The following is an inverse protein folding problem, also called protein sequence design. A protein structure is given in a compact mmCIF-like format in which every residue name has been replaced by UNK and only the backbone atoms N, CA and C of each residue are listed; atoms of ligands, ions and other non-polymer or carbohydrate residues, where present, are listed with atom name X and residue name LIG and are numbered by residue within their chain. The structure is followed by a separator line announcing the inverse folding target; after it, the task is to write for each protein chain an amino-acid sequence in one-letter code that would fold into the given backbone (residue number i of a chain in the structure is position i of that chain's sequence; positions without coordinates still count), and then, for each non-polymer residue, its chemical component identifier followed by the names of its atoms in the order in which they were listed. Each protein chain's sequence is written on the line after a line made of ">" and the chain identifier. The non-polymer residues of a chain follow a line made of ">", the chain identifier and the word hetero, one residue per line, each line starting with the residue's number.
data_IF_145013324451
#
_entry.id   IF_145013324451
#
_cell.length_a   1.000
_cell.length_b   1.000
_cell.length_c   1.000
_cell.angle_alpha   90.00
_cell.angle_beta   90.00
_cell.angle_gamma   90.00
#
_symmetry.space_group_name_H-M   'P 1'
#
loop_
_entity.id
_entity.type
_entity.pdbx_description
1 polymer ?
#
# COMPACT_ATOMS: atom_id res chain seq x y z
N UNK A 1 14.26 -12.52 -40.47
CA UNK A 1 14.87 -12.81 -39.66
C UNK A 1 14.73 -12.09 -38.25
N UNK A 2 14.46 -12.80 -37.10
CA UNK A 2 13.85 -12.71 -36.15
C UNK A 2 13.79 -11.60 -35.23
N UNK A 3 12.81 -10.59 -34.67
CA UNK A 3 11.86 -10.08 -34.00
C UNK A 3 13.44 -10.68 -32.34
N UNK A 4 14.00 -10.24 -32.32
CA UNK A 4 15.09 -10.63 -31.07
C UNK A 4 13.87 -10.19 -29.80
N UNK A 5 13.57 -10.79 -29.32
CA UNK A 5 12.75 -10.16 -27.64
C UNK A 5 13.68 -9.99 -26.71
N UNK A 6 13.92 -8.60 -26.15
CA UNK A 6 14.68 -8.22 -25.17
C UNK A 6 14.54 -8.53 -24.34
N UNK A 7 14.62 -9.58 -23.72
CA UNK A 7 14.42 -9.97 -22.10
C UNK A 7 14.86 -8.38 -21.25
N UNK A 8 13.44 -7.67 -20.63
CA UNK A 8 14.30 -6.54 -19.49
C UNK A 8 15.26 -6.96 -18.80
N UNK A 9 16.95 -6.75 -18.86
CA UNK A 9 18.00 -7.42 -18.30
C UNK A 9 17.59 -5.98 -17.04
N UNK A 10 17.09 -6.49 -15.50
CA UNK A 10 17.11 -5.41 -14.11
C UNK A 10 18.76 -6.25 -14.30
N UNK A 11 19.47 -5.03 -13.71
CA UNK A 11 20.90 -4.82 -13.24
C UNK A 11 20.37 -5.54 -11.39
N UNK A 12 20.98 -6.70 -11.19
CA UNK A 12 20.88 -7.26 -10.18
C UNK A 12 21.99 -6.66 -9.19
N UNK A 13 21.97 -5.57 -8.50
CA UNK A 13 22.41 -5.28 -7.65
C UNK A 13 22.23 -5.53 -6.34
N UNK A 14 22.67 -6.67 -5.61
CA UNK A 14 22.17 -6.87 -4.40
C UNK A 14 22.82 -5.94 -3.24
N UNK A 15 22.05 -5.34 -3.09
CA UNK A 15 21.47 -3.94 -1.77
C UNK A 15 21.70 -4.61 -0.48
N UNK A 16 22.15 -5.36 0.07
CA UNK A 16 22.52 -5.93 1.42
C UNK A 16 20.97 -5.42 2.28
N UNK A 17 20.41 -6.55 2.55
CA UNK A 17 18.83 -6.37 3.31
C UNK A 17 17.65 -6.04 1.98
N UNK A 18 17.72 -5.97 0.89
CA UNK A 18 16.41 -5.52 0.00
C UNK A 18 16.36 -6.55 -1.12
N UNK A 19 15.62 -7.20 -1.54
CA UNK A 19 15.84 -7.99 -2.82
C UNK A 19 15.20 -7.06 -4.06
N UNK A 20 16.18 -7.33 -5.04
CA UNK A 20 16.05 -6.84 -6.07
C UNK A 20 14.94 -7.50 -6.65
N UNK A 21 13.79 -7.12 -7.73
CA UNK A 21 12.47 -7.92 -8.38
C UNK A 21 13.32 -8.30 -9.13
N UNK A 22 12.46 -10.24 -9.27
CA UNK A 22 13.05 -10.71 -10.63
C UNK A 22 11.45 -10.49 -11.63
N UNK A 23 9.85 -10.02 -10.75
CA UNK A 23 8.62 -9.97 -11.47
C UNK A 23 8.22 -8.56 -11.28
N UNK A 24 7.98 -7.77 -12.33
CA UNK A 24 7.21 -6.39 -12.09
C UNK A 24 5.69 -6.70 -11.83
N UNK A 25 4.94 -6.05 -11.02
CA UNK A 25 3.56 -5.72 -10.78
C UNK A 25 3.17 -5.60 -12.44
N UNK A 26 1.78 -6.14 -12.75
CA UNK A 26 1.82 -5.52 -14.55
C UNK A 26 1.07 -4.07 -14.76
N UNK A 27 0.94 -3.75 -13.32
CA UNK A 27 1.38 -1.95 -13.46
C UNK A 27 2.92 -1.04 -13.43
N UNK A 28 3.63 -2.33 -13.31
CA UNK A 28 5.09 -1.16 -13.66
C UNK A 28 5.39 -2.09 -15.36
N UNK A 29 4.71 -3.04 -15.51
CA UNK A 29 4.42 -3.26 -17.22
C UNK A 29 3.63 -2.59 -18.29
N UNK A 30 2.66 -2.00 -17.84
CA UNK A 30 2.05 -0.94 -18.54
C UNK A 30 2.37 0.21 -18.58
N UNK A 31 3.71 0.78 -17.64
CA UNK A 31 4.54 2.06 -18.00
C UNK A 31 5.67 1.86 -18.35
N UNK A 32 5.29 2.72 -19.52
CA UNK A 32 7.26 3.10 -20.33
C UNK A 32 8.19 3.94 -19.34
N UNK A 33 8.70 2.66 -18.37
CA UNK A 33 9.77 3.70 -18.15
C UNK A 33 11.01 3.40 -18.95
N UNK A 34 11.65 4.60 -18.97
CA UNK A 34 12.95 4.26 -20.14
C UNK A 34 13.32 3.08 -20.02
N UNK A 35 13.32 2.18 -21.32
CA UNK A 35 13.82 0.63 -21.20
C UNK A 35 14.86 0.15 -20.41
N UNK A 36 14.92 -0.47 -19.31
CA UNK A 36 16.06 -1.32 -19.00
C UNK A 36 16.81 -0.83 -17.91
N UNK A 37 16.85 0.33 -17.60
CA UNK A 37 17.20 1.11 -16.36
C UNK A 37 16.42 1.39 -14.89
N UNK A 38 15.81 1.10 -14.38
CA UNK A 38 15.58 0.82 -13.55
C UNK A 38 15.54 0.21 -11.99
N UNK A 39 16.10 0.54 -11.26
CA UNK A 39 16.54 -0.07 -9.99
C UNK A 39 15.23 -0.53 -9.47
N UNK A 40 14.83 -1.54 -9.38
CA UNK A 40 13.51 -1.82 -8.71
C UNK A 40 14.03 -2.65 -7.48
N UNK A 41 13.54 -2.30 -6.22
CA UNK A 41 13.76 -2.68 -4.92
C UNK A 41 12.52 -2.98 -4.14
N UNK A 42 12.05 -4.63 -3.64
CA UNK A 42 11.22 -5.11 -2.96
C UNK A 42 11.47 -5.25 -1.71
N UNK A 43 10.58 -4.73 -0.43
CA UNK A 43 10.57 -4.81 1.04
C UNK A 43 9.20 -5.49 1.03
N UNK A 44 9.02 -7.07 1.20
CA UNK A 44 8.01 -7.92 1.39
C UNK A 44 7.60 -7.54 2.88
N UNK A 45 8.19 -7.24 3.83
CA UNK A 45 7.76 -7.48 5.06
C UNK A 45 8.36 -5.74 5.57
N UNK A 46 8.15 -5.21 6.39
CA UNK A 46 8.16 -4.16 7.51
C UNK A 46 9.80 -4.66 8.28
N UNK A 47 10.09 -5.97 8.32
CA UNK A 47 11.05 -6.59 8.71
C UNK A 47 12.11 -6.29 7.88
N UNK A 48 12.55 -7.21 6.38
CA UNK A 48 13.10 -6.93 5.66
C UNK A 48 13.67 -5.24 5.42
N UNK A 49 12.36 -4.35 5.83
CA UNK A 49 13.17 -2.17 5.43
C UNK A 49 13.70 -2.13 6.75
N UNK A 50 13.42 -2.38 7.50
CA UNK A 50 13.79 -2.50 9.14
C UNK A 50 14.94 -2.98 9.38
N UNK A 51 15.26 -4.38 8.35
CA UNK A 51 16.82 -4.18 8.92
C UNK A 51 17.87 -3.80 7.82
N UNK A 52 17.06 -3.79 6.98
CA UNK A 52 17.79 -2.43 5.46
C UNK A 52 17.99 -1.02 6.04
N UNK A 53 17.28 -0.85 6.97
CA UNK A 53 17.51 0.78 7.66
C UNK A 53 18.73 0.55 8.30
N UNK A 54 18.71 -0.66 9.65
CA UNK A 54 20.06 -0.56 10.78
C UNK A 54 21.15 -1.00 9.79
N UNK A 55 21.20 -1.71 8.88
CA UNK A 55 22.18 -2.32 8.23
C UNK A 55 23.19 -0.90 7.53
N UNK A 56 22.39 -0.06 6.85
CA UNK A 56 22.86 1.36 6.58
C UNK A 56 22.93 3.09 7.44
N UNK A 57 22.26 2.34 8.72
CA UNK A 57 22.41 3.64 9.69
C UNK A 57 23.88 4.53 9.42
N UNK A 58 24.59 4.28 9.46
CA UNK A 58 25.59 5.03 9.39
C UNK A 58 26.68 5.06 7.82
N UNK A 59 25.99 5.19 6.82
CA UNK A 59 25.85 5.17 5.69
C UNK A 59 26.39 6.76 5.46
N UNK A 60 27.62 7.03 5.35
CA UNK A 60 28.37 8.29 5.03
C UNK A 60 28.77 8.44 3.41
N UNK A 61 28.26 8.07 2.49
CA UNK A 61 29.28 7.85 0.94
C UNK A 61 28.16 8.45 0.24
N UNK A 62 27.39 9.22 0.70
CA UNK A 62 26.28 10.47 0.00
C UNK A 62 26.23 11.60 0.63
N UNK A 63 26.97 12.59 0.21
CA UNK A 63 26.76 13.82 0.83
C UNK A 63 25.15 14.33 1.11
N UNK A 64 24.69 14.32 0.55
CA UNK A 64 22.82 13.82 0.76
C UNK A 64 22.78 13.42 1.94
N UNK A 65 21.90 14.00 2.94
CA UNK A 65 21.80 12.81 4.14
C UNK A 65 20.33 13.83 5.00
N UNK A 66 19.34 14.02 3.79
CA UNK A 66 18.51 14.74 4.84
C UNK A 66 17.61 13.54 4.86
N UNK A 67 17.72 12.25 4.81
CA UNK A 67 17.44 11.51 5.69
C UNK A 67 17.37 11.56 7.35
N UNK A 68 18.76 12.61 7.89
CA UNK A 68 19.26 12.22 8.53
C UNK A 68 18.79 14.19 9.21
N UNK A 69 17.71 14.55 8.29
CA UNK A 69 17.78 16.15 9.00
C UNK A 69 16.49 16.05 9.99
N UNK A 70 16.42 16.97 10.58
CA UNK A 70 15.53 17.12 12.18
C UNK A 70 14.01 17.50 11.82
N UNK A 71 13.15 17.53 12.67
CA UNK A 71 12.01 17.13 12.88
C UNK A 71 10.83 17.61 12.34
N UNK A 72 11.20 18.83 12.10
CA UNK A 72 10.27 20.07 11.03
C UNK A 72 10.04 19.75 9.68
N UNK A 73 10.92 18.66 9.28
CA UNK A 73 10.89 18.46 7.83
C UNK A 73 10.61 16.06 7.68
N UNK A 74 11.30 15.68 8.24
CA UNK A 74 11.26 14.43 8.70
C UNK A 74 10.19 14.12 9.64
N UNK A 75 9.48 14.34 10.55
CA UNK A 75 8.70 14.15 11.30
C UNK A 75 9.26 13.38 12.78
N UNK A 76 10.50 13.38 12.79
CA UNK A 76 11.07 12.55 14.07
C UNK A 76 12.73 13.44 14.03
N UNK A 77 13.09 13.21 15.65
CA UNK A 77 14.29 13.82 15.89
C UNK A 77 15.52 13.07 15.35
N UNK A 78 15.52 11.85 16.29
CA UNK A 78 16.70 10.67 16.20
C UNK A 78 16.44 9.63 15.51
N UNK A 79 17.39 8.69 14.91
CA UNK A 79 17.35 7.39 13.76
C UNK A 79 16.15 6.43 14.56
N UNK A 80 16.98 6.90 16.32
CA UNK A 80 16.15 6.06 17.26
C UNK A 80 14.38 6.37 17.32
N UNK A 81 14.28 7.44 17.08
CA UNK A 81 12.86 7.55 17.41
C UNK A 81 12.48 6.88 16.08
N UNK A 82 12.76 7.06 14.46
CA UNK A 82 12.55 6.63 13.50
C UNK A 82 12.29 5.36 13.55
N UNK A 83 13.51 4.24 14.22
CA UNK A 83 13.48 2.80 14.12
C UNK A 83 12.37 2.24 15.66
N UNK A 84 12.19 3.40 16.50
CA UNK A 84 11.27 2.71 17.37
C UNK A 84 9.38 3.35 16.54
N UNK A 85 9.73 4.31 15.56
CA UNK A 85 8.37 4.38 14.74
C UNK A 85 8.31 3.09 13.75
N UNK A 86 8.49 3.00 13.00
CA UNK A 86 8.76 1.10 12.53
C UNK A 86 8.66 0.21 13.53
N UNK A 87 8.79 0.53 14.71
CA UNK A 87 8.66 -0.88 15.56
C UNK A 87 7.27 -0.95 16.14
N UNK A 88 6.58 -0.01 16.13
CA UNK A 88 5.63 0.83 17.19
C UNK A 88 4.46 1.44 15.88
N UNK A 89 4.91 2.07 15.37
CA UNK A 89 3.58 3.05 14.65
C UNK A 89 3.95 4.64 14.89
N UNK A 90 3.36 5.45 14.12
CA UNK A 90 3.27 6.49 15.26
C UNK A 90 1.28 6.46 15.38
N UNK A 91 1.99 6.77 17.21
CA UNK A 91 0.47 6.66 18.01
C UNK A 91 -0.59 7.81 17.75
N UNK A 92 -0.18 8.80 16.99
CA UNK A 92 -1.06 9.84 16.71
C UNK A 92 -1.99 9.58 15.55
N UNK A 93 -1.01 9.35 14.22
CA UNK A 93 -1.66 8.80 13.02
C UNK A 93 -2.60 7.28 13.20
N UNK A 94 -2.16 6.67 13.73
CA UNK A 94 -2.63 4.97 14.04
C UNK A 94 -4.15 5.65 15.12
N UNK A 95 -4.33 6.39 15.87
CA UNK A 95 -5.48 7.33 16.71
C UNK A 95 -6.40 7.62 15.75
N UNK A 96 -6.27 8.28 14.51
CA UNK A 96 -7.05 8.79 13.22
C UNK A 96 -7.03 8.34 12.60
N UNK A 97 -6.24 7.64 12.03
CA UNK A 97 -6.73 6.35 11.44
C UNK A 97 -7.78 5.26 11.86
N UNK A 98 -7.75 5.16 12.68
CA UNK A 98 -8.90 4.17 13.53
C UNK A 98 -9.99 4.62 13.53
N UNK A 99 -10.10 6.33 13.60
CA UNK A 99 -11.14 6.79 13.90
C UNK A 99 -11.70 7.29 12.22
N UNK A 100 -10.66 8.11 11.66
CA UNK A 100 -11.45 7.74 10.38
C UNK A 100 -11.93 6.79 9.87
N UNK A 101 -11.19 5.43 9.99
CA UNK A 101 -11.35 4.20 9.10
C UNK A 101 -13.11 3.22 9.56
N UNK A 102 -13.61 3.66 10.72
CA UNK A 102 -14.52 3.29 11.70
C UNK A 102 -15.45 4.37 10.99
N UNK A 103 -15.52 5.58 10.76
CA UNK A 103 -16.25 6.35 10.50
C UNK A 103 -16.72 6.05 8.90
N UNK A 104 -15.43 6.37 7.83
CA UNK A 104 -15.64 5.41 6.63
C UNK A 104 -16.41 4.29 6.34
N UNK A 105 -16.12 3.35 7.23
CA UNK A 105 -16.82 2.05 7.23
C UNK A 105 -18.56 2.07 7.68
N UNK A 106 -18.54 2.84 8.79
CA UNK A 106 -19.56 3.06 8.69
C UNK A 106 -20.99 3.73 7.75
N UNK A 107 -20.07 5.03 6.78
CA UNK A 107 -20.63 5.82 5.81
C UNK A 107 -21.11 4.72 4.74
N UNK A 108 -19.39 4.15 4.44
CA UNK A 108 -19.88 3.11 3.66
C UNK A 108 -21.03 2.13 3.38
N UNK A 109 -21.28 1.23 5.13
CA UNK A 109 -22.04 0.47 4.98
C UNK A 109 -24.02 1.48 4.86
N UNK A 110 -23.83 2.32 5.44
CA UNK A 110 -25.27 3.24 5.13
C UNK A 110 -25.69 3.53 3.56
N UNK A 111 -24.35 4.03 2.64
CA UNK A 111 -24.32 4.29 1.34
C UNK A 111 -25.09 3.07 0.62
N UNK A 112 -24.27 1.95 0.71
CA UNK A 112 -24.39 0.44 -0.16
C UNK A 112 -24.70 -0.34 0.66
N UNK A 113 -25.84 -0.18 1.43
CA UNK A 113 -26.54 -1.27 2.30
C UNK A 113 -27.23 -2.43 1.52
N UNK A 114 -27.83 -2.13 0.02
CA UNK A 114 -28.52 -2.79 -0.57
C UNK A 114 -26.84 -3.97 -1.20
N UNK A 115 -26.52 -3.44 -1.35
CA UNK A 115 -25.51 -4.04 -2.20
C UNK A 115 -24.81 -4.99 -0.60
N UNK A 116 -24.26 -4.50 -0.35
CA UNK A 116 -23.32 -5.35 0.92
C UNK A 116 -24.51 -6.34 1.80
N UNK A 117 -26.11 -6.06 1.90
CA UNK A 117 -26.79 -7.15 2.99
C UNK A 117 -27.05 -8.05 1.78
N UNK A 118 -26.38 -9.17 1.59
CA UNK A 118 -27.02 -10.13 0.39
C UNK A 118 -27.41 -11.40 1.93
N UNK A 119 -28.12 -10.97 2.85
CA UNK A 119 -28.67 -12.16 3.68
C UNK A 119 -30.30 -12.06 3.10
N UNK A 120 -30.35 -13.65 2.00
CA UNK A 120 -31.80 -13.90 1.94
C UNK A 120 -32.34 -14.28 3.11
N UNK A 121 -33.32 -13.88 3.50
CA UNK A 121 -34.43 -14.28 4.00
C UNK A 121 -35.03 -15.02 3.97
N UNK A 122 -34.56 -16.46 5.03
CA UNK A 122 -35.27 -17.78 4.60
C UNK A 122 -36.37 -17.84 5.12
N UNK A 123 -37.79 -17.31 4.08
CA UNK A 123 -39.14 -17.38 4.92
C UNK A 123 -39.69 -18.60 4.60
N UNK A 124 -38.90 -19.78 4.77
CA UNK A 124 -39.58 -21.03 5.24
C UNK A 124 -39.43 -21.26 6.99
N UNK A 125 -40.30 -20.69 7.69
CA UNK A 125 -40.59 -21.37 9.04
C UNK A 125 -41.04 -20.31 9.90
N UNK A 126 -42.52 -19.25 9.34
CA UNK A 126 -43.08 -18.57 10.77
C UNK A 126 -42.96 -19.70 12.09
N UNK A 127 -43.18 -20.33 11.82
CA UNK A 127 -43.05 -21.01 13.17
C UNK A 127 -41.77 -21.44 13.48
N UNK A 128 -41.22 -21.89 14.77
CA UNK A 128 -40.09 -22.28 14.94
C UNK A 128 -40.45 -24.35 15.46
N UNK A 129 -39.71 -25.02 14.50
CA UNK A 129 -40.01 -26.27 14.65
C UNK A 129 -38.94 -27.08 16.07
N UNK A 130 -40.08 -26.95 16.87
CA UNK A 130 -39.63 -27.92 18.24
C UNK A 130 -38.90 -29.01 18.11
N UNK A 131 -39.30 -29.82 17.24
CA UNK A 131 -39.69 -31.32 17.06
C UNK A 131 -37.84 -31.07 16.22
N UNK A 132 -37.40 -30.46 15.42
CA UNK A 132 -35.99 -30.46 14.86
C UNK A 132 -35.29 -30.00 15.68
N UNK A 133 -35.32 -29.49 16.92
CA UNK A 133 -34.47 -28.57 18.08
C UNK A 133 -33.81 -29.52 18.79
N UNK A 134 -35.07 -30.66 19.18
CA UNK A 134 -35.12 -31.80 19.83
C UNK A 134 -34.11 -32.53 19.30
N UNK A 135 -34.18 -32.58 18.20
CA UNK A 135 -34.22 -33.94 17.19
C UNK A 135 -31.97 -33.60 17.10
N UNK A 136 -31.98 -32.65 17.07
CA UNK A 136 -30.48 -31.81 17.03
C UNK A 136 -30.10 -31.09 15.92
N UNK A 137 -31.09 -30.96 15.18
CA UNK A 137 -30.85 -29.96 13.61
C UNK A 137 -31.34 -28.44 14.03
N UNK A 138 -30.82 -27.63 14.94
CA UNK A 138 -31.53 -26.46 14.74
C UNK A 138 -31.17 -25.58 13.69
N UNK A 139 -32.72 -25.12 13.21
CA UNK A 139 -33.17 -24.03 12.11
C UNK A 139 -32.56 -22.84 12.49
N UNK A 140 -31.94 -22.21 11.51
CA UNK A 140 -31.13 -20.97 11.78
C UNK A 140 -31.93 -19.64 10.63
N UNK A 141 -32.55 -18.88 11.04
CA UNK A 141 -33.54 -17.89 10.48
C UNK A 141 -32.57 -17.26 9.62
N UNK A 142 -31.26 -16.95 9.66
CA UNK A 142 -30.16 -16.40 8.61
C UNK A 142 -29.67 -17.75 8.23
N UNK A 143 -28.94 -18.15 6.85
CA UNK A 143 -28.50 -18.44 6.53
C UNK A 143 -27.39 -17.60 5.66
N UNK A 144 -26.19 -17.64 6.04
CA UNK A 144 -25.00 -16.80 4.88
C UNK A 144 -25.51 -17.95 3.96
N UNK A 145 -25.88 -17.21 2.31
CA UNK A 145 -25.72 -17.38 1.32
C UNK A 145 -23.96 -17.71 0.82
N UNK A 146 -23.40 -19.12 1.85
CA UNK A 146 -22.49 -18.89 1.28
C UNK A 146 -22.28 -19.88 -0.27
N UNK A 147 -22.67 -18.95 -0.86
CA UNK A 147 -21.72 -19.81 -2.45
C UNK A 147 -20.80 -20.16 -2.76
N UNK A 148 -19.78 -20.94 -2.68
CA UNK A 148 -18.79 -21.12 -2.21
C UNK A 148 -17.79 -20.49 -4.33
N UNK A 149 -17.96 -18.93 -4.40
CA UNK A 149 -17.17 -18.58 -5.13
C UNK A 149 -16.08 -18.29 -4.70
N UNK A 150 -15.08 -18.99 -5.58
CA UNK A 150 -13.70 -18.31 -5.00
C UNK A 150 -13.12 -17.01 -4.70
N UNK A 151 -12.66 -16.78 -3.61
CA UNK A 151 -12.69 -15.62 -3.02
C UNK A 151 -12.16 -15.03 -3.65
N UNK A 152 -13.30 -13.81 -3.72
CA UNK A 152 -12.28 -12.78 -4.71
C UNK A 152 -11.10 -12.07 -4.35
N UNK A 153 -9.88 -11.62 -5.03
CA UNK A 153 -9.07 -11.32 -4.50
C UNK A 153 -8.67 -9.74 -5.02
N UNK A 154 -8.39 -8.86 -4.34
CA UNK A 154 -8.18 -7.70 -4.74
C UNK A 154 -7.33 -6.90 -4.53
N UNK A 155 -6.00 -6.69 -5.50
CA UNK A 155 -4.56 -6.24 -5.41
C UNK A 155 -5.07 -4.67 -5.49
N UNK A 156 -5.00 -4.06 -4.32
CA UNK A 156 -4.74 -2.30 -4.16
C UNK A 156 -2.88 -2.14 -4.35
N UNK A 157 -3.15 -1.12 -5.56
CA UNK A 157 -1.42 -0.50 -6.13
C UNK A 157 -2.13 1.15 -5.41
N UNK A 158 -1.25 1.05 -4.46
CA UNK A 158 -0.88 2.84 -3.83
C UNK A 158 0.67 3.44 -4.52
N UNK A 159 0.41 4.63 -5.20
CA UNK A 159 1.51 5.75 -5.45
C UNK A 159 2.00 6.50 -4.38
N UNK A 160 2.91 6.33 -3.71
CA UNK A 160 3.84 6.73 -2.55
C UNK A 160 4.71 8.06 -2.78
N UNK A 161 4.91 7.92 -4.21
CA UNK A 161 5.49 8.99 -5.02
C UNK A 161 5.16 10.17 -5.12
N UNK A 162 5.08 11.19 -4.09
CA UNK A 162 4.85 12.99 -4.02
C UNK A 162 5.69 13.56 -3.93
N UNK A 163 6.00 15.18 -3.78
CA UNK A 163 6.20 16.24 -3.37
C UNK A 163 6.44 16.05 -1.87
N UNK A 164 7.46 16.26 -1.64
CA UNK A 164 7.58 16.94 -0.22
C UNK A 164 7.07 17.62 0.18
N UNK A 165 6.35 18.30 -0.16
CA UNK A 165 5.69 19.53 -0.22
C UNK A 165 4.14 18.87 0.56
N UNK A 166 3.21 17.68 0.49
CA UNK A 166 2.27 17.10 0.87
C UNK A 166 2.16 17.19 2.50
N UNK A 167 0.95 17.61 3.24
CA UNK A 167 0.51 17.67 4.34
C UNK A 167 0.45 16.46 4.81
N UNK A 168 1.46 15.81 6.59
CA UNK A 168 0.59 14.69 6.84
C UNK A 168 -0.87 14.46 7.07
N UNK A 169 -1.52 15.01 7.53
CA UNK A 169 -3.19 15.29 7.47
C UNK A 169 -4.13 14.95 6.47
N UNK A 170 -3.55 15.34 5.50
CA UNK A 170 -4.29 15.34 3.88
C UNK A 170 -3.92 13.61 3.84
N UNK A 171 -2.55 13.41 4.06
CA UNK A 171 -2.00 11.54 3.31
C UNK A 171 -3.24 10.61 4.81
N UNK A 172 -2.79 11.04 5.90
CA UNK A 172 -3.68 10.15 6.99
C UNK A 172 -4.89 10.00 6.56
N UNK A 173 -5.82 11.29 5.91
CA UNK A 173 -7.03 11.06 6.12
C UNK A 173 -7.72 10.05 4.71
N UNK A 174 -7.03 10.31 3.77
CA UNK A 174 -6.87 9.43 2.51
C UNK A 174 -7.12 8.02 3.02
N UNK A 175 -5.69 7.71 3.49
CA UNK A 175 -5.44 6.28 4.32
C UNK A 175 -6.46 5.86 4.63
N UNK A 176 -7.13 6.83 5.51
CA UNK A 176 -8.00 6.31 6.81
C UNK A 176 -9.43 6.01 5.56
N UNK A 177 -9.86 6.52 4.83
CA UNK A 177 -10.75 6.52 3.91
C UNK A 177 -10.39 5.02 3.17
N UNK A 178 -9.22 4.69 2.30
CA UNK A 178 -8.63 3.53 1.87
C UNK A 178 -9.21 2.00 2.75
N UNK A 179 -8.46 2.23 3.90
CA UNK A 179 -8.87 1.29 5.13
C UNK A 179 -10.31 0.80 5.02
N UNK A 180 -10.67 2.08 5.20
CA UNK A 180 -12.61 1.86 6.03
C UNK A 180 -13.00 0.89 4.50
N UNK A 181 -12.52 1.38 2.68
CA UNK A 181 -13.20 0.79 2.00
C UNK A 181 -12.39 -0.37 2.09
N UNK A 182 -11.41 -1.29 2.51
CA UNK A 182 -10.93 -2.22 2.74
C UNK A 182 -11.56 -2.84 3.31
N UNK A 183 -11.75 -2.45 4.77
CA UNK A 183 -12.48 -3.01 5.82
C UNK A 183 -14.34 -3.61 4.89
N UNK A 184 -14.73 -2.49 4.55
CA UNK A 184 -16.14 -3.63 3.78
C UNK A 184 -15.95 -4.08 3.06
N UNK A 185 -14.69 -3.97 2.29
CA UNK A 185 -14.91 -5.08 0.96
C UNK A 185 -13.97 -6.61 1.84
N UNK A 186 -13.60 -6.77 2.92
CA UNK A 186 -13.34 -7.61 3.84
C UNK A 186 -14.27 -8.28 4.55
N UNK A 187 -15.30 -7.77 4.94
CA UNK A 187 -16.75 -7.81 5.44
C UNK A 187 -17.71 -8.50 4.29
N UNK A 188 -17.31 -8.34 3.20
CA UNK A 188 -18.03 -8.84 2.08
C UNK A 188 -17.67 -10.15 1.62
N UNK A 189 -16.64 -11.12 1.96
CA UNK A 189 -16.09 -12.00 2.00
C UNK A 189 -14.55 -11.90 0.84
N UNK A 190 -14.26 -10.51 0.42
CA UNK A 190 -13.37 -9.97 -0.65
C UNK A 190 -12.00 -10.24 0.01
N UNK A 191 -10.76 -11.10 -0.46
CA UNK A 191 -9.55 -10.87 0.19
C UNK A 191 -8.76 -9.81 -0.11
N UNK A 192 -8.42 -8.85 0.00
CA UNK A 192 -7.16 -7.58 -0.36
C UNK A 192 -5.83 -7.54 0.27
N UNK A 193 -5.49 -6.95 -0.93
CA UNK A 193 -4.01 -6.71 -0.60
C UNK A 193 -3.54 -5.01 -1.01
N UNK A 194 -2.44 -4.67 -0.08
CA UNK A 194 -2.06 -3.55 -0.42
C UNK A 194 -0.57 -3.46 -0.54
N UNK A 195 0.35 -3.07 -1.71
CA UNK A 195 1.42 -2.68 -2.02
C UNK A 195 1.35 -1.36 -2.13
N UNK A 196 2.64 -0.46 -1.48
CA UNK A 196 3.02 0.64 -2.18
C UNK A 196 3.98 0.97 -2.71
N UNK A 197 4.21 1.49 -3.58
CA UNK A 197 4.79 2.15 -4.70
C UNK A 197 5.17 3.67 -4.98
N UNK A 198 6.42 3.59 -4.36
CA UNK A 198 7.17 4.70 -4.50
C UNK A 198 8.35 4.65 -5.69
N UNK A 199 8.37 6.06 -6.55
CA UNK A 199 9.50 6.00 -7.25
C UNK A 199 10.19 7.58 -7.66
N UNK A 200 11.45 7.22 -8.19
CA UNK A 200 11.68 8.57 -7.88
C UNK A 200 12.47 8.37 -9.39
N UNK A 201 12.36 9.50 -10.43
CA UNK A 201 12.95 9.51 -11.63
C UNK A 201 14.34 10.37 -11.62
N UNK A 202 15.50 10.32 -12.23
CA UNK A 202 16.43 11.44 -12.27
C UNK A 202 16.03 12.34 -13.28
N UNK A 203 16.69 13.62 -12.63
CA UNK A 203 15.57 15.05 -13.02
C UNK A 203 16.95 15.26 -14.53
N UNK A 204 18.07 15.01 -14.66
CA UNK A 204 19.30 15.45 -15.70
C UNK A 204 19.46 13.89 -16.32
N UNK A 205 19.17 13.98 -17.45
CA UNK A 205 19.81 12.39 -18.06
C UNK A 205 21.31 12.12 -18.55
N UNK A 206 22.17 13.23 -17.63
CA UNK A 206 23.31 13.32 -18.11
C UNK A 206 24.03 12.16 -17.44
N UNK A 207 23.86 10.97 -16.57
CA UNK A 207 23.85 10.18 -15.35
C UNK A 207 23.72 9.29 -16.16
N UNK A 208 24.91 8.00 -16.45
CA UNK A 208 24.42 6.74 -17.52
C UNK A 208 24.06 5.33 -16.27
N UNK A 209 23.77 5.44 -14.93
CA UNK A 209 23.45 4.58 -14.32
C UNK A 209 22.28 4.92 -13.53
N UNK A 210 21.22 4.38 -13.14
CA UNK A 210 19.91 3.70 -12.68
C UNK A 210 19.04 4.99 -12.88
N UNK A 211 18.44 5.11 -14.27
CA UNK A 211 17.79 6.28 -14.24
C UNK A 211 16.17 6.36 -13.12
N UNK A 212 15.73 5.48 -12.87
CA UNK A 212 14.80 5.74 -11.68
C UNK A 212 15.32 4.70 -10.75
N UNK A 213 14.64 4.94 -9.77
CA UNK A 213 14.50 3.85 -8.34
C UNK A 213 12.79 3.48 -8.06
N UNK A 214 13.43 2.75 -7.71
CA UNK A 214 11.21 2.24 -7.91
C UNK A 214 11.11 1.13 -6.17
N UNK A 215 10.97 1.52 -5.34
CA UNK A 215 10.56 0.78 -4.02
C UNK A 215 8.83 0.53 -4.18
N UNK A 216 9.12 -1.20 -3.88
CA UNK A 216 7.86 -1.70 -3.44
C UNK A 216 7.75 -2.17 -1.77
N UNK A 217 6.89 -1.85 -1.14
CA UNK A 217 6.39 -1.93 0.35
C UNK A 217 4.84 -2.47 0.43
N UNK A 218 4.96 -3.43 0.99
CA UNK A 218 4.12 -4.53 1.14
C UNK A 218 3.69 -4.33 2.48
N UNK A 219 2.46 -3.43 2.25
CA UNK A 219 1.38 -2.78 3.43
C UNK A 219 0.61 -3.85 4.35
N UNK A 220 0.14 -4.10 3.14
CA UNK A 220 -1.63 -5.84 3.60
C UNK A 220 -0.82 -6.85 2.73
N UNK A 221 -1.40 -8.05 3.31
CA UNK A 221 -1.20 -9.37 2.79
C UNK A 221 -2.45 -9.57 2.68
N UNK A 222 -3.05 -10.64 1.85
CA UNK A 222 -4.40 -11.21 1.25
C UNK A 222 -4.96 -11.83 2.70
N UNK A 223 -4.31 -12.48 3.66
CA UNK A 223 -4.70 -13.13 4.65
C UNK A 223 -4.05 -12.42 6.10
N UNK A 224 -3.87 -11.13 5.88
CA UNK A 224 -3.59 -10.49 7.33
C UNK A 224 -4.35 -9.29 7.47
N UNK A 225 -5.06 -9.06 8.72
CA UNK A 225 -6.16 -8.36 9.00
C UNK A 225 -5.14 -6.90 9.03
N UNK A 226 -6.26 -5.71 8.92
CA UNK A 226 -5.35 -4.51 8.57
C UNK A 226 -4.74 -3.97 10.15
N UNK A 227 -3.44 -4.15 9.75
CA UNK A 227 -2.67 -3.85 10.99
C UNK A 227 -2.16 -2.18 10.86
N UNK A 228 -2.89 -1.05 11.98
CA UNK A 228 -2.80 0.13 11.57
C UNK A 228 -1.89 0.42 11.80
N UNK A 229 -0.55 -0.53 12.84
CA UNK A 229 0.74 -0.27 13.23
C UNK A 229 1.64 -0.05 12.07
N UNK A 230 1.43 -1.19 11.66
CA UNK A 230 2.27 -1.59 10.12
C UNK A 230 1.75 -0.30 9.04
N UNK A 231 0.54 0.09 8.78
CA UNK A 231 0.08 1.09 8.00
C UNK A 231 0.80 2.77 8.52
N UNK A 232 0.54 2.54 9.91
CA UNK A 232 1.41 4.03 9.96
C UNK A 232 2.73 3.96 10.03
N UNK A 233 3.23 2.99 10.16
CA UNK A 233 5.14 3.19 9.69
C UNK A 233 5.03 3.45 8.61
N UNK A 234 4.32 2.35 7.69
CA UNK A 234 4.82 2.33 6.04
C UNK A 234 4.04 3.50 5.22
N UNK A 235 3.04 4.08 5.80
CA UNK A 235 2.48 5.06 4.93
C UNK A 235 1.87 6.39 6.23
N UNK A 236 2.95 6.61 6.59
CA UNK A 236 3.40 8.32 7.00
C UNK A 236 4.31 8.51 6.06
N UNK A 237 4.65 10.12 5.90
CA UNK A 237 5.06 11.49 5.36
C UNK A 237 6.61 10.66 6.27
N UNK A 238 6.46 10.85 7.35
CA UNK A 238 7.44 10.80 7.99
C UNK A 238 8.44 9.09 7.19
N UNK A 239 7.99 8.48 7.29
CA UNK A 239 8.60 7.22 6.30
C UNK A 239 8.77 7.17 4.66
N UNK A 240 8.07 7.96 4.27
CA UNK A 240 8.10 8.43 2.87
C UNK A 240 9.36 9.37 3.36
N UNK A 241 9.12 10.11 4.02
CA UNK A 241 10.59 11.31 3.49
C UNK A 241 11.95 10.35 4.48
N UNK A 242 11.84 9.94 5.34
CA UNK A 242 13.47 9.42 5.65
C UNK A 242 13.45 8.38 5.45
N UNK A 243 12.82 7.34 5.50
CA UNK A 243 13.19 5.30 4.61
C UNK A 243 13.48 5.86 3.32
N UNK A 244 12.72 6.60 2.46
CA UNK A 244 12.42 6.36 0.92
C UNK A 244 13.83 7.48 0.54
N UNK A 245 14.21 8.10 0.96
CA UNK A 245 15.52 9.14 1.25
C UNK A 245 16.73 8.17 1.56
N UNK A 246 16.07 7.64 2.49
CA UNK A 246 17.48 6.77 3.31
C UNK A 246 18.04 5.60 1.95
N UNK A 247 16.92 5.19 1.51
CA UNK A 247 17.03 3.78 -0.15
C UNK A 247 17.62 4.55 -0.83
N UNK A 248 17.27 5.84 -1.33
CA UNK A 248 17.99 6.71 -2.38
C UNK A 248 19.29 6.39 -2.38
N UNK A 249 19.53 7.56 -0.67
CA UNK A 249 20.93 7.87 -0.61
C UNK A 249 22.09 6.82 -0.42
N UNK A 250 21.50 5.79 -0.29
CA UNK A 250 22.22 4.28 0.12
C UNK A 250 22.37 3.63 -1.79
N UNK A 251 21.56 4.17 -2.51
CA UNK A 251 21.47 3.21 -3.79
C UNK A 251 21.72 3.40 -4.69
N UNK A 252 21.56 5.18 -5.08
CA UNK A 252 21.93 6.10 -6.15
C UNK A 252 23.30 6.53 -5.97
N UNK A 253 23.38 6.68 -4.24
CA UNK A 253 24.98 6.98 -4.33
C UNK A 253 25.64 8.69 -4.95
N UNK A 254 24.46 9.52 -4.69
CA UNK A 254 24.70 10.86 -5.45
C UNK A 254 23.20 11.01 -7.23
N UNK A 255 23.70 10.08 -7.80
CA UNK A 255 23.32 10.10 -9.11
C UNK A 255 22.22 11.05 -9.53
N UNK A 256 20.90 10.90 -8.41
CA UNK A 256 19.70 11.58 -8.63
C UNK A 256 20.39 13.06 -8.92
N UNK A 257 20.11 13.52 -10.21
CA UNK A 257 20.96 14.91 -10.67
C UNK A 257 19.66 16.19 -10.04
N UNK A 258 20.19 16.79 -9.15
CA UNK A 258 19.09 18.22 -8.37
C UNK A 258 18.56 17.93 -6.80
N UNK A 259 18.73 17.13 -6.21
CA UNK A 259 18.34 15.81 -5.09
C UNK A 259 18.02 15.26 -5.25
N UNK A 260 16.87 15.15 -4.95
CA UNK A 260 16.11 13.20 -4.91
C UNK A 260 15.14 12.72 -6.11
N UNK A 261 15.69 13.45 -7.14
CA UNK A 261 14.58 13.28 -8.34
C UNK A 261 13.26 13.59 -8.41
N UNK A 262 12.50 13.64 -9.42
CA UNK A 262 11.27 13.82 -9.45
C UNK A 262 10.33 12.79 -9.22
N UNK A 263 9.34 12.83 -8.59
CA UNK A 263 8.15 11.70 -8.25
C UNK A 263 7.62 10.97 -9.21
N UNK A 264 7.71 9.53 -9.38
CA UNK A 264 7.03 9.27 -10.88
C UNK A 264 5.88 9.06 -10.57
N UNK A 265 4.80 8.85 -11.24
CA UNK A 265 3.47 8.72 -11.76
C UNK A 265 3.15 7.21 -12.26
N UNK A 266 2.67 6.22 -11.55
CA UNK A 266 2.00 5.03 -11.97
C UNK A 266 0.80 4.91 -12.75
N UNK A 267 0.76 4.77 -13.97
CA UNK A 267 -0.64 4.58 -14.84
C UNK A 267 -1.56 3.17 -13.86
N UNK A 268 -2.50 3.02 -13.44
CA UNK A 268 -3.24 2.35 -12.54
C UNK A 268 -3.02 2.30 -11.11
N UNK A 269 -2.67 2.93 -10.37
CA UNK A 269 -2.12 3.22 -9.05
C UNK A 269 -2.94 4.03 -8.39
N UNK A 270 -3.34 4.53 -7.08
CA UNK A 270 -4.09 5.43 -6.43
C UNK A 270 -2.86 6.41 -5.91
N UNK A 271 -2.71 7.38 -6.25
CA UNK A 271 -2.49 8.40 -5.52
C UNK A 271 -3.06 9.39 -4.66
N UNK A 272 -2.29 8.62 -3.13
CA UNK A 272 -2.83 8.81 -1.93
C UNK A 272 -3.03 10.05 -1.59
N UNK A 273 -2.21 10.88 -1.89
CA UNK A 273 -2.30 12.49 -1.70
C UNK A 273 -3.58 13.26 -2.32
N UNK A 274 -4.19 12.23 -3.65
CA UNK A 274 -5.46 12.68 -4.24
C UNK A 274 -6.94 12.14 -3.71
N UNK A 275 -7.86 12.50 -2.79
CA UNK A 275 -8.81 11.99 -2.60
C UNK A 275 -9.72 10.91 -3.90
N UNK A 276 -9.99 12.33 -4.73
CA UNK A 276 -10.95 11.91 -6.03
C UNK A 276 -10.27 10.79 -6.57
N UNK A 277 -9.34 9.80 -6.47
CA UNK A 277 -8.67 8.62 -7.14
C UNK A 277 -9.11 7.13 -6.32
N UNK A 278 -8.85 7.70 -4.72
CA UNK A 278 -9.95 6.41 -3.58
C UNK A 278 -11.59 6.75 -3.93
N UNK A 279 -12.14 7.76 -4.32
CA UNK A 279 -13.46 7.39 -4.47
C UNK A 279 -14.06 7.19 -6.34
N UNK A 280 -12.86 7.24 -6.63
CA UNK A 280 -12.91 6.40 -8.45
C UNK A 280 -12.88 5.15 -7.81
N UNK A 281 -12.02 4.86 -7.08
CA UNK A 281 -11.46 3.45 -6.61
C UNK A 281 -12.79 2.79 -5.98
N UNK A 282 -13.95 3.19 -5.29
CA UNK A 282 -14.74 3.17 -4.54
C UNK A 282 -16.13 2.69 -5.39
N UNK A 283 -16.32 3.69 -6.44
CA UNK A 283 -17.33 4.01 -7.26
C UNK A 283 -16.95 2.86 -8.47
N UNK A 284 -15.70 2.57 -8.47
CA UNK A 284 -15.58 1.27 -9.22
C UNK A 284 -15.61 -0.03 -8.92
N UNK A 285 -15.77 -0.17 -7.82
CA UNK A 285 -15.90 -1.35 -7.04
C UNK A 285 -17.67 -1.43 -6.99
N UNK A 286 -18.24 -0.51 -6.62
CA UNK A 286 -19.24 -0.80 -6.50
C UNK A 286 -20.48 -0.46 -7.38
N UNK A 287 -20.19 0.08 -8.33
CA UNK A 287 -20.68 0.12 -9.64
C UNK A 287 -21.00 -0.87 -10.98
N UNK A 288 -19.68 -1.99 -10.56
CA UNK A 288 -19.68 -3.32 -11.34
C UNK A 288 -20.46 -4.09 -11.27
N UNK A 289 -20.92 -4.04 -9.60
CA UNK A 289 -22.03 -5.00 -9.18
C UNK A 289 -23.66 -4.87 -9.59
N UNK A 290 -23.70 -3.35 -9.87
CA UNK A 290 -25.08 -2.94 -10.44
C UNK A 290 -25.17 -3.80 -12.15
N UNK A 291 -24.66 -4.55 -12.63
CA UNK A 291 -24.37 -4.97 -14.27
C UNK A 291 -24.65 -6.14 -13.97
N UNK A 292 -24.86 -7.50 -13.02
CA UNK A 292 -24.96 -8.52 -13.14
C UNK A 292 -26.71 -8.07 -12.45
#
# INVERSE_FOLDING_TARGET
>A
MENGDMKKTVTKTDIKGLKVHSFLPKVLEDNDFAAGTALILEARSLHELKKFMLDNEDFKDSPQNASMKTREWSGTFTWEEYIDLLDNGDKEVMKKLKIITNKTTGDLHKKYKDVISSYQYDVTGEFFDIGLVLSGVPEVWLQPVIEQEEKQRIDIIINGSFDSAQKKDTITENIGYLLGLLKVLEECGVETSVKMIAGVQNYWERSRTNKSIILITTVKQYDEPINFKKVSALISPTYLRRGMFKIEEVTAKMNLAGGYGKPMKFKGTIEIHHKRDIEALEKRIFKEENRK
#
